data_IF_638995624941
#
_entry.id   IF_638995624941
#
_cell.length_a   1.000
_cell.length_b   1.000
_cell.length_c   1.000
_cell.angle_alpha   90.00
_cell.angle_beta   90.00
_cell.angle_gamma   90.00
#
_symmetry.space_group_name_H-M   'P 1'
#
loop_
_entity.id
_entity.type
_entity.pdbx_description
1 polymer ?
#
# COMPACT_ATOMS: atom_id res chain seq x y z
N UNK A 1 -0.94 -22.00 -21.84
CA UNK A 1 -1.04 -21.40 -21.26
C UNK A 1 -1.69 -20.19 -21.29
N UNK A 2 -1.86 -20.72 -20.96
CA UNK A 2 -2.29 -19.43 -20.81
C UNK A 2 -1.94 -18.90 -20.12
N UNK A 3 -1.83 -19.43 -19.06
CA UNK A 3 -1.35 -18.67 -18.49
C UNK A 3 -1.78 -17.55 -18.68
N UNK A 4 -1.73 -17.54 -18.67
CA UNK A 4 -2.00 -15.94 -19.20
C UNK A 4 -3.18 -15.14 -18.12
N UNK A 5 -3.96 -15.97 -17.47
CA UNK A 5 -5.21 -15.76 -17.00
C UNK A 5 -4.46 -15.68 -15.39
N UNK A 6 -3.60 -16.41 -14.97
CA UNK A 6 -3.24 -16.27 -13.64
C UNK A 6 -2.53 -15.15 -13.35
N UNK A 7 -1.86 -14.74 -14.65
CA UNK A 7 -0.69 -13.56 -14.69
C UNK A 7 -2.13 -12.00 -14.37
N UNK A 8 -2.97 -12.10 -14.75
CA UNK A 8 -3.83 -10.99 -14.73
C UNK A 8 -4.43 -10.70 -13.73
N UNK A 9 -4.47 -11.75 -12.59
CA UNK A 9 -4.92 -11.30 -11.29
C UNK A 9 -3.22 -10.59 -10.54
N UNK A 10 -2.46 -10.85 -11.13
CA UNK A 10 -1.32 -10.48 -9.62
C UNK A 10 -0.80 -8.57 -9.57
N UNK A 11 -1.04 -8.41 -9.19
CA UNK A 11 -0.80 -6.91 -9.02
C UNK A 11 0.41 -6.28 -8.39
N UNK A 12 1.05 -5.58 -8.05
CA UNK A 12 2.33 -5.04 -7.83
C UNK A 12 2.21 -3.60 -6.79
N UNK A 13 2.56 -4.49 -5.49
CA UNK A 13 2.16 -3.25 -4.28
C UNK A 13 3.89 -2.74 -3.81
N UNK A 14 3.22 -1.76 -3.13
CA UNK A 14 4.98 -1.04 -2.18
C UNK A 14 4.71 -1.12 -1.29
N UNK A 15 5.46 -2.04 -0.41
CA UNK A 15 5.86 -1.79 0.69
C UNK A 15 6.98 -1.12 1.45
N UNK A 16 6.58 -0.16 2.23
CA UNK A 16 7.74 1.24 2.60
C UNK A 16 7.78 0.94 4.42
N UNK A 17 8.41 0.20 4.95
CA UNK A 17 8.37 -0.45 6.00
C UNK A 17 10.14 -0.32 6.63
N UNK A 18 10.89 0.06 7.57
CA UNK A 18 12.41 0.14 7.85
C UNK A 18 12.34 -1.28 8.26
N UNK A 19 11.15 -1.90 9.44
CA UNK A 19 11.70 -2.93 10.08
C UNK A 19 11.79 -3.94 9.46
N UNK A 20 13.06 -5.19 9.32
CA UNK A 20 12.79 -6.24 8.53
C UNK A 20 11.90 -7.37 8.79
N UNK A 21 11.71 -7.21 9.97
CA UNK A 21 10.85 -8.39 10.11
C UNK A 21 9.69 -8.27 9.84
N UNK A 22 9.34 -6.98 9.96
CA UNK A 22 7.64 -6.61 9.73
C UNK A 22 7.57 -6.68 8.02
N UNK A 23 8.41 -5.81 7.38
CA UNK A 23 8.72 -6.02 6.15
C UNK A 23 8.75 -7.40 5.27
N UNK A 24 9.48 -8.20 6.31
CA UNK A 24 9.12 -9.50 5.75
C UNK A 24 8.02 -10.10 5.58
N UNK A 25 6.81 -9.98 7.00
CA UNK A 25 5.53 -10.12 6.79
C UNK A 25 4.57 -9.72 6.02
N UNK A 26 4.69 -8.72 5.61
CA UNK A 26 4.33 -7.99 4.50
C UNK A 26 4.65 -8.46 2.96
N UNK A 27 6.10 -9.22 2.96
CA UNK A 27 5.92 -9.82 1.33
C UNK A 27 5.13 -11.31 1.50
N UNK A 28 5.34 -11.85 2.49
CA UNK A 28 4.76 -12.84 3.21
C UNK A 28 3.39 -12.95 2.34
N UNK A 29 2.46 -12.36 2.99
CA UNK A 29 1.09 -12.19 3.15
C UNK A 29 1.11 -11.46 1.55
N UNK A 30 1.41 -10.90 1.49
CA UNK A 30 1.42 -10.53 0.10
C UNK A 30 1.62 -10.91 -1.53
N UNK A 31 2.57 -12.06 -0.76
CA UNK A 31 2.93 -13.02 -2.27
C UNK A 31 2.13 -13.92 -1.77
N UNK A 32 1.51 -14.45 -0.88
CA UNK A 32 0.70 -15.83 -0.63
C UNK A 32 -0.49 -15.32 -1.77
N UNK A 33 -0.80 -14.20 -1.79
CA UNK A 33 -2.47 -13.66 -1.75
C UNK A 33 -1.88 -13.28 -3.71
N UNK A 34 -0.80 -13.89 -4.10
CA UNK A 34 -0.09 -13.80 -5.35
C UNK A 34 0.29 -12.29 -6.24
N UNK A 35 0.21 -11.37 -5.33
CA UNK A 35 1.24 -10.30 -5.61
C UNK A 35 2.32 -10.21 -5.52
N UNK A 36 2.97 -9.16 -6.70
CA UNK A 36 4.45 -9.34 -6.69
C UNK A 36 4.72 -7.86 -5.74
N UNK A 37 5.76 -8.06 -5.31
CA UNK A 37 5.88 -6.84 -3.97
C UNK A 37 7.29 -6.19 -3.90
N UNK A 38 7.48 -4.84 -4.08
CA UNK A 38 8.50 -3.88 -4.06
C UNK A 38 8.67 -3.45 -2.17
N UNK A 39 9.95 -3.42 -2.00
CA UNK A 39 9.56 -2.34 -0.91
C UNK A 39 10.89 -1.25 -0.64
N UNK A 40 10.78 -0.60 0.23
CA UNK A 40 11.86 0.30 0.22
C UNK A 40 11.44 1.07 1.73
N UNK A 41 12.71 0.95 2.03
CA UNK A 41 12.69 1.03 3.56
C UNK A 41 13.71 2.55 4.19
N UNK A 42 13.02 3.27 3.54
CA UNK A 42 13.29 5.02 4.06
C UNK A 42 11.86 5.96 3.01
N UNK A 43 11.83 7.26 2.89
CA UNK A 43 11.57 7.93 2.34
C UNK A 43 11.90 8.19 0.74
N UNK A 44 13.25 8.28 1.07
CA UNK A 44 14.11 8.73 -0.12
C UNK A 44 13.83 7.25 -0.91
N UNK A 45 13.93 6.14 -0.62
CA UNK A 45 13.81 5.18 -1.29
C UNK A 45 12.69 4.67 -1.95
N UNK A 46 11.52 4.90 -1.22
CA UNK A 46 9.91 4.83 -1.69
C UNK A 46 9.80 5.57 -2.60
N UNK A 47 10.36 7.24 -2.76
CA UNK A 47 9.65 8.15 -3.77
C UNK A 47 11.18 8.46 -5.11
N UNK A 48 11.96 7.25 -5.24
CA UNK A 48 12.55 6.96 -6.10
C UNK A 48 11.84 5.43 -6.47
N UNK A 49 11.32 4.49 -6.23
CA UNK A 49 10.78 3.52 -6.28
C UNK A 49 9.74 4.25 -7.49
N UNK A 50 8.73 4.93 -7.00
CA UNK A 50 7.68 5.72 -7.70
C UNK A 50 7.95 6.75 -8.88
N UNK A 51 9.37 6.73 -8.98
CA UNK A 51 9.16 7.41 -10.22
C UNK A 51 10.11 6.30 -11.39
N UNK A 52 10.23 4.89 -10.31
CA UNK A 52 10.55 4.19 -11.32
C UNK A 52 9.60 2.84 -12.11
N UNK A 53 8.41 2.85 -11.51
CA UNK A 53 7.68 1.91 -12.07
C UNK A 53 6.45 2.62 -11.18
N UNK A 54 5.09 1.74 -11.79
CA UNK A 54 3.95 1.66 -11.04
C UNK A 54 3.53 1.09 -10.29
N UNK A 55 2.34 1.46 -9.12
CA UNK A 55 1.84 0.10 -8.10
C UNK A 55 0.75 0.63 -8.46
N UNK A 56 -0.04 -0.66 -7.98
CA UNK A 56 -1.19 -0.97 -8.06
C UNK A 56 -2.13 -0.40 -6.47
N UNK A 57 -0.79 -0.32 -5.61
CA UNK A 57 -1.34 -0.29 -4.13
C UNK A 57 0.06 0.11 -3.20
N UNK A 58 -0.02 0.73 -2.21
CA UNK A 58 1.02 0.68 -1.27
C UNK A 58 0.75 0.69 0.14
N UNK A 59 1.64 -0.04 1.12
CA UNK A 59 1.59 -0.04 2.48
C UNK A 59 2.42 0.66 3.15
N UNK A 60 1.97 1.70 3.99
CA UNK A 60 2.97 2.54 4.29
C UNK A 60 2.90 2.83 6.05
N UNK A 61 4.52 2.48 6.42
CA UNK A 61 4.55 2.92 8.15
C UNK A 61 4.94 4.34 8.28
N UNK A 62 4.42 4.90 9.47
CA UNK A 62 4.22 6.38 9.23
C UNK A 62 5.37 7.12 9.33
N UNK A 63 6.73 6.30 9.98
CA UNK A 63 7.59 6.58 10.61
C UNK A 63 8.71 5.86 10.14
N UNK A 64 9.89 6.58 9.43
CA UNK A 64 10.75 5.70 8.85
C UNK A 64 11.89 6.64 9.30
N UNK A 65 13.14 5.39 9.26
CA UNK A 65 14.54 6.17 9.59
C UNK A 65 14.60 7.75 9.29
N UNK A 66 14.62 8.07 8.41
CA UNK A 66 14.98 9.28 7.38
C UNK A 66 13.30 10.09 7.42
N UNK A 67 12.62 9.86 7.99
CA UNK A 67 11.16 11.01 8.53
C UNK A 67 9.69 10.55 8.38
N UNK A 68 8.85 11.19 8.52
CA UNK A 68 7.59 10.50 8.25
C UNK A 68 7.19 10.57 6.67
N UNK A 69 6.15 9.78 6.54
CA UNK A 69 6.09 8.66 5.11
C UNK A 69 5.36 10.02 4.38
N UNK A 70 4.64 11.08 4.75
CA UNK A 70 3.92 11.81 4.53
C UNK A 70 3.92 12.74 2.89
N UNK A 71 5.25 12.65 2.25
CA UNK A 71 5.81 13.16 1.06
C UNK A 71 5.57 11.71 0.39
N UNK A 72 5.19 10.79 0.84
CA UNK A 72 5.35 9.46 -0.70
C UNK A 72 3.86 9.18 -0.52
N UNK A 73 2.89 9.67 0.55
CA UNK A 73 1.65 9.33 0.36
C UNK A 73 1.48 10.83 -0.14
N UNK A 74 1.59 11.77 -0.23
CA UNK A 74 1.18 12.59 -1.00
C UNK A 74 1.56 12.30 -2.80
N UNK A 75 2.61 11.88 -2.66
CA UNK A 75 3.14 11.42 -4.33
C UNK A 75 2.15 10.53 -5.06
N UNK A 76 2.09 9.52 -3.77
CA UNK A 76 1.12 8.40 -4.04
C UNK A 76 -0.67 8.99 -4.46
N UNK A 77 -1.12 10.14 -3.79
CA UNK A 77 -2.37 10.36 -4.03
C UNK A 77 -2.03 11.18 -5.14
N UNK A 78 -1.53 11.97 -5.69
CA UNK A 78 -1.20 12.58 -6.77
C UNK A 78 -0.95 11.86 -7.89
N UNK A 79 -0.70 10.35 -8.22
CA UNK A 79 -0.39 9.03 -9.24
C UNK A 79 -1.91 8.58 -8.94
N UNK A 80 -3.13 8.47 -8.28
CA UNK A 80 -4.13 7.89 -8.15
C UNK A 80 -3.88 6.69 -7.32
N UNK A 81 -2.67 6.55 -6.78
CA UNK A 81 -2.40 5.11 -6.47
C UNK A 81 -2.80 4.96 -5.07
N UNK A 82 -3.84 3.89 -4.80
CA UNK A 82 -4.45 3.63 -3.34
C UNK A 82 -3.38 2.92 -2.41
N UNK A 83 -3.22 3.12 -1.11
CA UNK A 83 -2.78 3.10 -0.34
C UNK A 83 -3.09 3.01 0.93
N UNK A 84 -2.50 2.75 2.26
CA UNK A 84 -3.24 2.60 3.56
C UNK A 84 -1.98 2.73 4.33
N UNK A 85 -1.60 2.94 5.47
CA UNK A 85 -0.72 3.47 6.66
C UNK A 85 -0.80 2.07 7.35
N UNK A 86 0.16 1.62 7.67
CA UNK A 86 -0.16 0.32 8.88
C UNK A 86 1.19 0.44 9.71
N UNK A 87 1.03 1.42 10.94
CA UNK A 87 1.81 1.76 11.95
C UNK A 87 1.74 1.98 13.30
N UNK A 88 2.37 1.92 14.03
CA UNK A 88 2.43 2.18 15.72
C UNK A 88 2.27 3.58 16.03
N UNK A 89 2.15 4.29 15.76
CA UNK A 89 1.35 5.57 15.94
C UNK A 89 0.27 5.84 15.96
N UNK A 90 -0.28 7.04 16.68
CA UNK A 90 -1.47 6.70 16.61
C UNK A 90 -2.16 7.60 15.72
N UNK A 91 -3.20 7.43 14.78
CA UNK A 91 -4.01 7.88 13.99
C UNK A 91 -3.64 9.38 14.00
N UNK A 92 -3.91 10.30 14.92
CA UNK A 92 -4.01 11.69 14.99
C UNK A 92 -2.53 12.22 14.72
N UNK A 93 -1.70 11.93 14.48
CA UNK A 93 -0.17 12.48 13.48
C UNK A 93 -0.65 12.14 11.76
N UNK A 94 -1.66 11.94 11.80
CA UNK A 94 -1.77 11.87 9.98
C UNK A 94 -2.80 13.01 9.73
N UNK A 95 -2.13 13.63 8.79
CA UNK A 95 -2.30 14.97 8.15
C UNK A 95 -3.64 15.22 7.87
N UNK A 96 -4.59 15.96 7.74
CA UNK A 96 -5.96 15.72 7.25
C UNK A 96 -6.20 15.20 6.12
N UNK A 97 -5.58 15.65 5.03
CA UNK A 97 -5.44 15.16 3.49
C UNK A 97 -5.14 13.76 3.79
N UNK A 98 -4.85 13.55 4.20
CA UNK A 98 -4.78 11.42 4.73
C UNK A 98 -5.61 10.85 5.62
N UNK A 99 -6.58 11.62 6.52
CA UNK A 99 -7.05 10.86 7.88
C UNK A 99 -8.64 9.93 6.75
N UNK A 100 -8.86 10.02 5.79
CA UNK A 100 -9.51 8.73 5.39
C UNK A 100 -8.75 7.60 4.81
N UNK A 101 -7.90 8.03 4.77
CA UNK A 101 -6.98 6.94 4.17
C UNK A 101 -6.99 5.67 5.32
N UNK A 102 -7.07 4.37 4.76
CA UNK A 102 -7.42 3.05 5.69
C UNK A 102 -6.00 3.23 6.59
N UNK A 103 -6.14 2.77 7.78
CA UNK A 103 -5.03 2.58 8.99
C UNK A 103 -5.10 1.40 9.78
N UNK A 104 -3.87 0.73 9.34
CA UNK A 104 -4.33 -0.50 10.61
C UNK A 104 -2.97 -0.41 11.54
N UNK A 105 -3.22 -0.73 12.80
CA UNK A 105 -2.43 -0.48 14.41
C UNK A 105 -1.55 -1.28 14.50
N UNK A 106 -0.13 -1.61 14.72
CA UNK A 106 0.89 -2.20 15.17
C UNK A 106 0.36 -3.07 16.52
N UNK A 107 -0.02 -4.20 16.60
CA UNK A 107 0.47 -4.96 16.01
C UNK A 107 -0.92 -5.34 15.52
N UNK A 108 -0.91 -6.03 14.23
CA UNK A 108 -1.56 -5.99 13.52
C UNK A 108 -2.43 -7.64 13.41
N UNK A 109 -3.64 -7.30 13.05
CA UNK A 109 -4.30 -8.94 12.66
C UNK A 109 -3.82 -8.86 11.17
N UNK A 110 -3.59 -10.34 10.91
CA UNK A 110 -3.37 -10.35 9.45
C UNK A 110 -4.49 -10.40 8.71
N UNK A 111 -5.71 -11.01 9.20
CA UNK A 111 -6.64 -10.68 8.87
C UNK A 111 -7.06 -9.18 8.17
N UNK A 112 -7.37 -8.25 8.92
CA UNK A 112 -7.58 -7.39 8.44
C UNK A 112 -6.85 -6.61 7.53
N UNK A 113 -5.25 -6.99 7.88
CA UNK A 113 -4.55 -6.48 7.10
C UNK A 113 -4.34 -6.76 5.78
N UNK A 114 -4.99 -8.46 5.61
CA UNK A 114 -5.38 -8.80 3.92
C UNK A 114 -6.70 -8.19 3.94
N UNK A 115 -7.45 -8.01 4.00
CA UNK A 115 -8.45 -7.30 3.99
C UNK A 115 -8.42 -5.54 3.66
N UNK A 116 -7.91 -5.09 4.30
CA UNK A 116 -7.12 -3.20 3.53
C UNK A 116 -6.70 -3.48 2.69
N UNK A 117 -5.51 -4.65 2.35
CA UNK A 117 -4.68 -4.65 1.02
C UNK A 117 -6.37 -4.83 -0.29
N UNK A 118 -6.99 -6.04 -0.23
CA UNK A 118 -7.74 -6.54 -0.77
C UNK A 118 -8.62 -4.95 -1.40
N UNK A 119 -9.20 -4.40 0.07
CA UNK A 119 -9.89 -3.38 -0.37
C UNK A 119 -8.87 -2.30 -1.36
N UNK A 120 -8.25 -2.07 -1.44
CA UNK A 120 -7.28 -1.74 -1.81
C UNK A 120 -7.03 -1.48 -3.17
N UNK A 121 -6.84 -2.85 -3.36
CA UNK A 121 -6.34 -3.29 -5.06
C UNK A 121 -7.58 -2.81 -5.59
N UNK A 122 -8.97 -2.93 -4.99
CA UNK A 122 -10.39 -3.41 -5.81
C UNK A 122 -10.47 -2.03 -6.24
N UNK A 123 -10.16 -1.04 -5.60
CA UNK A 123 -10.32 0.30 -6.49
C UNK A 123 -9.84 0.70 -7.66
N UNK A 124 -8.73 -0.04 -8.06
CA UNK A 124 -8.05 0.02 -9.05
C UNK A 124 -8.81 -1.48 -10.25
N UNK A 125 -9.30 -1.88 -9.96
CA UNK A 125 -10.22 -2.61 -10.85
C UNK A 125 -11.26 -1.73 -11.49
N UNK A 126 -11.33 -1.67 -12.64
CA UNK A 126 -12.31 -0.87 -13.64
C UNK A 126 -13.60 -1.43 -13.42
N UNK A 127 -14.12 -2.08 -12.93
CA UNK A 127 -15.44 -2.32 -12.87
C UNK A 127 -15.98 -2.23 -11.48
N UNK A 128 -14.64 -2.20 -10.24
CA UNK A 128 -15.20 -1.81 -8.76
C UNK A 128 -14.72 0.04 -8.90
N UNK A 129 -13.86 0.11 -10.00
CA UNK A 129 -13.68 1.30 -9.67
C UNK A 129 -14.48 2.63 -10.44
N UNK A 130 -15.43 2.16 -11.28
CA UNK A 130 -16.80 2.63 -11.91
C UNK A 130 -17.79 2.48 -11.20
N UNK A 131 -17.75 1.67 -10.37
CA UNK A 131 -19.21 1.50 -9.90
C UNK A 131 -18.77 2.46 -7.91
N UNK A 132 -17.76 2.52 -7.92
CA UNK A 132 -17.26 3.67 -6.67
C UNK A 132 -17.67 4.86 -7.28
N UNK A 133 -16.79 5.06 -8.60
CA UNK A 133 -16.88 6.45 -8.92
C UNK A 133 -18.12 6.75 -9.39
N UNK A 134 -19.11 6.15 -9.55
CA UNK A 134 -20.74 6.54 -9.60
C UNK A 134 -21.71 7.18 -8.46
N UNK A 135 -20.83 6.66 -6.89
CA UNK A 135 -21.33 6.82 -5.94
C UNK A 135 -21.49 8.20 -5.57
N UNK A 136 -20.05 8.62 -6.62
CA UNK A 136 -19.88 10.36 -5.73
C UNK A 136 -20.23 11.10 -6.96
#
# INVERSE_FOLDING_TARGET
MNRSTAVSTGRTVLVVEDEVELSRLFIEVLQDAGHTVVTADSVTDALSALTGQRFDAAILDVELRDGPVFPVADRLAALGTPFLFASAVYYQVVPREHQQVPFVTKPFDIRLLQQRVAEALATQDPSSGGLLASRH
#
